data_IF_191032576114
#
_entry.id   IF_191032576114
#
_cell.length_a   1.000
_cell.length_b   1.000
_cell.length_c   1.000
_cell.angle_alpha   90.00
_cell.angle_beta   90.00
_cell.angle_gamma   90.00
#
_symmetry.space_group_name_H-M   'P 1'
#
loop_
_entity.id
_entity.type
_entity.pdbx_description
1 polymer ?
#
# COMPACT_ATOMS: atom_id res chain seq x y z
N UNK A 1 7.17 33.62 -38.56
CA UNK A 1 6.85 32.08 -38.00
C UNK A 1 6.06 31.63 -38.96
N UNK A 2 6.61 30.26 -39.55
CA UNK A 2 6.07 29.66 -40.53
C UNK A 2 4.65 28.46 -40.07
N UNK A 3 3.19 28.77 -40.71
CA UNK A 3 2.22 28.09 -40.31
C UNK A 3 2.76 26.82 -40.35
N UNK A 4 2.61 25.68 -39.90
CA UNK A 4 2.72 24.12 -39.63
C UNK A 4 1.62 23.89 -40.47
N UNK A 5 1.48 23.29 -41.63
CA UNK A 5 0.19 22.53 -41.71
C UNK A 5 -0.93 22.03 -41.24
N UNK A 6 -2.00 22.50 -40.72
CA UNK A 6 -2.77 21.70 -39.86
C UNK A 6 -3.07 20.48 -39.58
N UNK A 7 -2.80 19.22 -41.15
CA UNK A 7 -2.59 18.15 -40.84
C UNK A 7 -1.44 17.01 -40.83
N UNK A 8 -0.16 18.09 -40.37
CA UNK A 8 0.91 17.53 -39.77
C UNK A 8 0.56 17.38 -37.91
N UNK A 9 -0.03 19.03 -37.49
CA UNK A 9 0.02 19.11 -36.23
C UNK A 9 -1.27 17.84 -35.58
N UNK A 10 -2.50 17.46 -36.32
CA UNK A 10 -3.21 16.61 -36.28
C UNK A 10 -2.29 15.16 -35.88
N UNK A 11 -1.78 15.06 -36.57
CA UNK A 11 -0.89 13.44 -36.81
C UNK A 11 -0.08 13.73 -35.96
N UNK A 12 0.75 14.75 -35.42
CA UNK A 12 1.70 14.77 -33.87
C UNK A 12 0.64 14.57 -33.13
N UNK A 13 -0.17 15.17 -32.84
CA UNK A 13 -1.26 14.97 -31.24
C UNK A 13 -1.59 13.71 -31.16
N UNK A 14 -2.02 13.18 -32.32
CA UNK A 14 -2.82 11.34 -32.61
C UNK A 14 -1.55 10.36 -32.39
N UNK A 15 -0.44 10.78 -32.67
CA UNK A 15 0.52 10.24 -32.36
C UNK A 15 1.36 9.68 -31.00
N UNK A 16 1.15 11.36 -30.42
CA UNK A 16 1.30 11.57 -28.95
C UNK A 16 0.09 10.58 -27.97
N UNK A 17 -1.21 10.55 -28.36
CA UNK A 17 -2.14 10.16 -27.54
C UNK A 17 -2.30 8.41 -27.80
N UNK A 18 -1.85 7.72 -29.00
CA UNK A 18 -1.74 6.98 -29.03
C UNK A 18 -0.54 6.03 -28.48
N UNK A 19 0.74 6.52 -28.15
CA UNK A 19 1.48 6.08 -27.71
C UNK A 19 1.75 6.25 -25.85
N UNK A 20 0.79 7.61 -25.56
CA UNK A 20 0.13 7.65 -24.41
C UNK A 20 -1.23 6.51 -23.78
N UNK A 21 -1.50 6.22 -24.66
CA UNK A 21 -2.91 5.05 -24.44
C UNK A 21 -2.12 3.99 -24.76
N UNK A 22 -0.84 3.65 -25.00
CA UNK A 22 -0.22 2.07 -25.36
C UNK A 22 0.81 1.99 -24.27
N UNK A 23 1.10 3.11 -23.65
CA UNK A 23 1.88 2.95 -22.58
C UNK A 23 0.95 3.10 -21.17
N UNK A 24 -0.41 3.53 -21.36
CA UNK A 24 -1.13 2.83 -20.04
C UNK A 24 -1.50 2.13 -20.33
N UNK A 25 -2.08 1.78 -21.13
CA UNK A 25 -2.37 0.28 -21.29
C UNK A 25 -1.76 -1.13 -21.33
N UNK A 26 -0.34 -0.54 -21.75
CA UNK A 26 0.78 -1.86 -21.68
C UNK A 26 1.52 -1.62 -20.38
N UNK A 27 1.89 -0.61 -20.00
CA UNK A 27 2.79 -0.71 -18.45
C UNK A 27 2.07 -0.66 -17.72
N UNK A 28 0.72 0.24 -17.38
CA UNK A 28 0.28 0.54 -16.29
C UNK A 28 -0.63 -0.80 -15.62
N UNK A 29 -1.45 -1.10 -17.09
CA UNK A 29 -2.78 -2.33 -16.36
C UNK A 29 -2.47 -3.55 -16.50
N UNK A 30 -0.41 -3.83 -16.74
CA UNK A 30 0.01 -5.05 -16.34
C UNK A 30 0.00 -5.42 -15.02
N UNK A 31 0.91 -4.02 -14.47
CA UNK A 31 0.93 -3.90 -13.16
C UNK A 31 -0.34 -3.49 -12.16
N UNK A 32 -1.08 -3.41 -12.45
CA UNK A 32 -2.63 -2.87 -11.46
C UNK A 32 -3.22 -4.69 -11.60
N UNK A 33 -2.85 -5.11 -12.46
CA UNK A 33 -3.13 -6.74 -12.76
C UNK A 33 -2.76 -7.66 -11.84
N UNK A 34 -1.35 -7.71 -11.91
CA UNK A 34 -0.35 -8.75 -11.80
C UNK A 34 0.04 -8.09 -9.91
N UNK A 35 -0.14 -7.07 -9.28
CA UNK A 35 0.33 -6.67 -8.31
C UNK A 35 -1.15 -8.12 -7.62
N UNK A 36 -0.17 -8.95 -7.12
CA UNK A 36 -0.57 -10.21 -6.08
C UNK A 36 -0.19 -9.77 -4.90
N UNK A 37 -1.50 -9.61 -4.14
CA UNK A 37 -1.50 -9.69 -2.56
C UNK A 37 -0.47 -10.79 -2.09
N UNK A 38 0.55 -10.44 -1.33
CA UNK A 38 1.71 -11.24 -0.40
C UNK A 38 0.54 -11.74 0.60
N UNK A 39 0.80 -13.13 0.60
CA UNK A 39 0.25 -13.72 2.33
C UNK A 39 1.29 -13.67 2.76
N UNK A 40 0.72 -13.06 4.56
CA UNK A 40 1.72 -13.03 5.41
C UNK A 40 1.03 -13.19 6.71
N UNK A 41 0.16 -14.70 6.49
CA UNK A 41 0.02 -15.39 7.52
C UNK A 41 1.32 -15.91 8.22
N UNK A 42 0.71 -15.61 10.12
CA UNK A 42 1.55 -15.93 10.81
C UNK A 42 2.89 -15.31 10.93
N UNK A 43 3.19 -14.82 10.10
CA UNK A 43 3.96 -13.99 10.42
C UNK A 43 4.32 -12.47 11.17
N UNK A 44 5.65 -12.07 11.53
CA UNK A 44 5.44 -10.91 12.51
C UNK A 44 5.96 -9.89 11.70
N UNK A 45 4.87 -8.67 11.85
CA UNK A 45 4.76 -7.64 11.33
C UNK A 45 4.81 -6.46 12.45
N UNK A 46 5.77 -5.42 12.05
CA UNK A 46 6.02 -4.30 13.04
C UNK A 46 5.41 -3.03 12.83
N UNK A 47 4.23 -2.29 13.25
CA UNK A 47 3.81 -1.25 13.04
C UNK A 47 4.18 -0.11 13.76
N UNK A 48 4.81 1.12 12.95
CA UNK A 48 5.15 2.17 14.06
C UNK A 48 4.11 2.91 13.28
N UNK A 49 3.80 4.24 14.59
CA UNK A 49 2.43 5.35 14.31
C UNK A 49 0.91 3.93 14.44
N UNK A 50 1.41 3.09 15.06
CA UNK A 50 0.14 2.31 14.91
C UNK A 50 -1.62 2.35 15.97
N UNK A 51 -1.34 3.37 16.60
CA UNK A 51 -1.81 3.61 18.05
C UNK A 51 -3.22 4.38 17.07
N UNK A 52 -2.94 5.12 16.35
CA UNK A 52 -4.27 5.93 15.47
C UNK A 52 -4.29 6.03 13.93
N UNK A 53 -5.13 6.96 13.52
CA UNK A 53 -5.54 6.85 12.41
C UNK A 53 -4.89 5.58 11.69
N UNK A 54 -4.45 6.19 9.92
CA UNK A 54 -3.73 4.85 9.45
C UNK A 54 -2.97 3.93 9.86
N UNK A 55 -2.59 4.31 10.91
CA UNK A 55 -1.26 2.98 11.20
C UNK A 55 -2.55 2.16 12.33
N UNK A 56 -3.52 2.31 12.82
CA UNK A 56 -4.78 1.91 13.48
C UNK A 56 -5.37 0.77 12.55
N UNK A 57 -5.88 1.19 11.41
CA UNK A 57 -6.84 0.91 10.44
C UNK A 57 -5.82 -0.30 9.42
N UNK A 58 -4.43 -0.36 9.18
CA UNK A 58 -3.27 -1.37 8.63
C UNK A 58 -3.62 -2.14 9.73
N UNK A 59 -3.02 -1.76 11.05
CA UNK A 59 -2.81 -2.96 12.05
C UNK A 59 -3.51 -3.87 12.11
N UNK A 60 -5.28 -3.42 11.93
CA UNK A 60 -6.40 -4.06 12.39
C UNK A 60 -6.37 -4.85 10.57
N UNK A 61 -6.25 -4.49 9.84
CA UNK A 61 -6.61 -5.01 8.27
C UNK A 61 -5.27 -6.36 8.88
N UNK A 62 -4.20 -6.30 9.20
CA UNK A 62 -3.13 -7.14 9.04
C UNK A 62 -3.09 -7.92 10.27
N UNK A 63 -3.80 -8.04 11.41
CA UNK A 63 -4.10 -8.53 12.19
C UNK A 63 -5.04 -9.45 12.04
N UNK A 64 -6.47 -9.04 11.39
CA UNK A 64 -7.63 -9.72 11.17
C UNK A 64 -7.14 -10.50 9.73
N UNK A 65 -7.26 -9.83 8.76
CA UNK A 65 -7.74 -10.51 7.54
C UNK A 65 -6.42 -11.36 6.66
N UNK A 66 -4.97 -10.79 7.37
CA UNK A 66 -3.80 -11.59 6.70
C UNK A 66 -3.57 -12.65 8.04
N UNK A 67 -4.41 -12.16 8.80
CA UNK A 67 -3.90 -13.44 10.46
C UNK A 67 -2.41 -13.41 10.47
N UNK A 68 -1.83 -12.38 10.67
CA UNK A 68 -0.24 -11.93 10.87
C UNK A 68 -0.42 -11.14 12.28
N UNK A 69 1.29 -11.69 12.91
CA UNK A 69 1.40 -11.63 14.16
C UNK A 69 1.87 -9.77 14.08
N UNK A 70 0.79 -8.79 14.67
CA UNK A 70 1.55 -7.64 14.59
C UNK A 70 1.79 -6.94 16.05
N UNK A 71 2.94 -6.12 16.28
CA UNK A 71 3.36 -5.35 16.86
C UNK A 71 3.30 -4.07 16.71
N UNK A 72 2.70 -3.37 17.47
CA UNK A 72 2.62 -1.83 17.43
C UNK A 72 3.55 -1.03 18.25
N UNK A 73 4.31 -0.02 17.30
CA UNK A 73 4.95 1.03 18.16
C UNK A 73 4.62 2.10 17.72
N UNK A 74 4.55 2.95 18.81
CA UNK A 74 3.85 4.32 18.96
C UNK A 74 4.49 4.86 20.11
N UNK A 75 4.71 6.09 20.03
CA UNK A 75 5.43 7.11 21.00
C UNK A 75 3.62 7.39 22.02
N UNK A 76 2.75 7.41 21.76
CA UNK A 76 1.70 7.91 22.58
C UNK A 76 0.52 6.52 23.46
N UNK A 77 0.76 6.14 24.18
CA UNK A 77 0.48 4.93 25.31
C UNK A 77 -1.31 4.98 25.41
N UNK A 78 -1.75 4.77 24.03
CA UNK A 78 -3.28 4.40 24.10
C UNK A 78 -3.67 3.28 23.64
N UNK A 79 -3.36 2.45 24.72
CA UNK A 79 -3.86 0.71 24.79
C UNK A 79 -5.49 0.93 24.96
N UNK A 80 -5.73 0.37 23.53
CA UNK A 80 -6.95 -0.49 23.12
C UNK A 80 -6.86 -1.99 23.60
N UNK A 81 -8.45 -2.01 24.46
CA UNK A 81 -8.88 -3.58 24.62
C UNK A 81 -8.67 -3.92 23.30
N UNK A 82 -7.84 -4.95 22.57
CA UNK A 82 -8.34 -6.29 21.74
C UNK A 82 -7.14 -6.40 20.94
N UNK A 83 -6.42 -5.21 20.69
CA UNK A 83 -5.16 -5.11 19.65
C UNK A 83 -3.52 -5.02 20.06
N UNK A 84 -3.65 -4.68 21.20
CA UNK A 84 -2.11 -5.20 21.72
C UNK A 84 -2.29 -6.71 21.86
N UNK A 85 -0.94 -6.65 20.70
CA UNK A 85 -0.28 -8.61 21.30
C UNK A 85 -0.75 -9.32 22.01
N UNK A 86 -2.10 -10.47 21.88
CA UNK A 86 -2.38 -11.52 22.48
C UNK A 86 -1.92 -12.45 21.73
N UNK A 87 -0.39 -13.33 22.23
CA UNK A 87 -0.16 -14.39 21.57
C UNK A 87 -1.15 -15.57 21.96
N UNK A 88 -1.40 -16.64 21.40
CA UNK A 88 -1.97 -17.47 21.90
C UNK A 88 -0.08 -18.01 22.25
N UNK A 89 -0.12 -18.20 23.52
CA UNK A 89 1.13 -18.82 24.60
C UNK A 89 2.33 -17.73 23.88
N UNK A 90 2.69 -17.23 25.13
CA UNK A 90 4.40 -16.90 25.74
C UNK A 90 4.76 -15.23 25.52
N UNK A 91 4.87 -14.82 25.87
CA UNK A 91 5.63 -13.68 26.73
C UNK A 91 6.07 -12.46 25.29
N UNK A 92 5.27 -11.27 25.62
CA UNK A 92 5.61 -10.14 24.65
C UNK A 92 6.29 -8.66 25.37
N UNK A 93 7.11 -8.18 25.58
CA UNK A 93 7.92 -7.34 25.50
C UNK A 93 7.40 -6.17 24.49
N UNK A 94 7.19 -5.20 25.41
CA UNK A 94 7.31 -3.67 24.88
C UNK A 94 7.93 -3.50 25.14
N UNK A 95 8.64 -3.24 23.83
CA UNK A 95 10.34 -2.31 23.61
C UNK A 95 9.88 -1.10 23.78
N UNK A 96 9.92 -0.66 25.01
CA UNK A 96 10.23 0.86 25.63
C UNK A 96 11.48 1.39 25.05
N UNK A 97 11.18 2.88 24.37
CA UNK A 97 12.26 3.63 24.42
C UNK A 97 12.77 4.60 25.87
#
# INVERSE_FOLDING_TARGET
MARESLPRRLFLAFTFIFIYLWIILFKDLPRLLFQRRKKIENQVVVITGGAMGIGKTVSKMMAIQERAKVCILDVNEVSYPGYACQPAGTHIEQIKK
#
